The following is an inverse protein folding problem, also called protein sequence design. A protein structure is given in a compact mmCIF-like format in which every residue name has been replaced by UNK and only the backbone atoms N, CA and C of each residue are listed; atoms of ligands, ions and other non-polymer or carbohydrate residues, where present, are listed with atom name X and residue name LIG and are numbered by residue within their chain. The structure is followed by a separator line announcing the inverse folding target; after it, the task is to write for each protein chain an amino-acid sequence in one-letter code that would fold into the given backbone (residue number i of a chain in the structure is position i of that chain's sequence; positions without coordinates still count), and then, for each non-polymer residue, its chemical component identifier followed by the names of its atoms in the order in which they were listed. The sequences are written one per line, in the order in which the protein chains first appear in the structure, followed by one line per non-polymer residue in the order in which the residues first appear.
data_IF_593419166416
#
_entry.id   IF_593419166416
#
_cell.length_a   1.000
_cell.length_b   1.000
_cell.length_c   1.000
_cell.angle_alpha   90.00
_cell.angle_beta   90.00
_cell.angle_gamma   90.00
#
_symmetry.space_group_name_H-M   'P 1'
#
loop_
_entity.id
_entity.type
_entity.pdbx_description
1 polymer ?
#
# COMPACT_ATOMS: atom_id res chain seq x y z
N UNK A 1 -6.11 -1.47 12.93
CA UNK A 1 -5.39 -0.11 13.73
C UNK A 1 -4.45 -0.55 14.04
N UNK A 2 -3.65 -2.30 14.39
CA UNK A 2 -2.08 -2.44 14.74
C UNK A 2 -1.07 -1.80 13.32
N UNK A 3 -1.58 -1.94 12.52
CA UNK A 3 -0.66 -1.55 11.19
C UNK A 3 0.00 -0.24 10.96
N UNK A 4 -1.33 0.59 11.05
CA UNK A 4 -1.22 2.15 11.19
C UNK A 4 -0.46 2.86 12.38
N UNK A 5 -0.49 1.89 13.45
CA UNK A 5 -0.33 2.06 15.26
C UNK A 5 1.67 1.81 15.04
N UNK A 6 1.83 0.72 14.50
CA UNK A 6 3.02 0.25 14.15
C UNK A 6 4.00 1.37 12.89
N UNK A 7 3.28 1.94 12.03
CA UNK A 7 3.91 2.69 11.13
C UNK A 7 4.11 4.04 11.68
N UNK A 8 2.86 4.77 12.88
CA UNK A 8 3.24 5.93 13.74
C UNK A 8 4.79 5.32 14.54
N UNK A 9 4.63 4.65 15.14
CA UNK A 9 5.86 4.21 16.43
C UNK A 9 7.19 4.08 15.34
N UNK A 10 6.98 3.32 14.55
CA UNK A 10 8.26 3.20 14.14
C UNK A 10 8.44 4.10 12.54
N UNK A 11 8.12 5.03 12.43
CA UNK A 11 8.20 6.54 11.56
C UNK A 11 8.56 5.87 9.93
N UNK A 12 7.55 5.28 9.69
CA UNK A 12 8.08 4.99 8.33
C UNK A 12 7.34 5.65 7.29
N UNK A 13 8.22 6.19 5.60
CA UNK A 13 7.83 6.25 4.91
C UNK A 13 6.92 5.52 4.01
N UNK A 14 6.68 4.18 3.93
CA UNK A 14 6.40 3.44 2.72
C UNK A 14 5.53 2.31 3.79
N UNK A 15 4.37 1.47 3.82
CA UNK A 15 3.53 0.25 4.23
C UNK A 15 3.25 -0.36 3.38
N UNK A 16 4.17 -1.67 3.61
CA UNK A 16 3.75 -2.59 2.30
C UNK A 16 2.84 -3.50 2.61
N UNK A 17 1.60 -3.61 1.78
CA UNK A 17 0.70 -5.02 2.15
C UNK A 17 0.99 -6.08 1.16
N UNK A 18 1.40 -7.31 1.83
CA UNK A 18 0.91 -8.64 1.09
C UNK A 18 -0.69 -9.43 0.94
N UNK A 19 -1.30 -9.29 0.25
CA UNK A 19 -2.77 -9.55 0.44
C UNK A 19 -2.77 -11.04 -0.69
N UNK A 20 -2.68 -12.23 -0.39
CA UNK A 20 -3.36 -13.19 -1.13
C UNK A 20 -4.57 -14.05 -0.88
N UNK A 21 -5.38 -12.96 -0.25
CA UNK A 21 -6.84 -13.71 0.08
C UNK A 21 -8.03 -12.90 -0.52
N UNK A 22 -7.27 -12.25 -1.44
CA UNK A 22 -8.44 -11.65 -2.15
C UNK A 22 -9.19 -10.31 -1.66
N UNK A 23 -8.91 -9.93 -0.40
CA UNK A 23 -9.51 -9.38 0.70
C UNK A 23 -9.13 -7.13 0.45
N UNK A 24 -8.24 -7.38 -0.30
CA UNK A 24 -7.59 -6.07 -0.68
C UNK A 24 -8.70 -5.04 -0.73
N UNK A 25 -9.43 -4.79 -2.22
CA UNK A 25 -10.68 -3.95 -1.66
C UNK A 25 -11.65 -3.50 -0.54
N UNK A 26 -11.22 -4.36 0.75
CA UNK A 26 -11.54 -3.66 1.63
C UNK A 26 -10.79 -3.77 2.62
N UNK A 27 -9.66 -4.56 2.77
CA UNK A 27 -8.25 -3.86 3.01
C UNK A 27 -7.87 -2.61 3.19
N UNK A 28 -7.53 -2.55 2.06
CA UNK A 28 -6.25 -1.69 1.68
C UNK A 28 -6.98 -0.56 1.79
N UNK A 29 -7.86 -0.21 1.44
CA UNK A 29 -8.30 1.51 1.58
C UNK A 29 -8.85 1.54 3.00
N UNK A 30 -8.66 0.88 4.18
CA UNK A 30 -9.05 1.21 4.97
C UNK A 30 -8.05 1.03 6.30
N UNK A 31 -6.58 0.27 5.51
CA UNK A 31 -5.44 1.06 5.55
C UNK A 31 -4.70 2.76 5.71
N UNK A 32 -5.46 2.81 4.60
CA UNK A 32 -5.24 4.16 4.39
C UNK A 32 -6.04 5.59 4.95
N UNK A 33 -7.08 5.09 5.28
CA UNK A 33 -7.98 5.38 6.07
C UNK A 33 -7.60 5.95 7.64
N UNK A 34 -6.82 4.53 8.07
CA UNK A 34 -6.55 4.81 9.30
C UNK A 34 -4.70 5.46 9.73
N UNK A 35 -4.14 5.55 8.89
CA UNK A 35 -2.71 5.84 8.37
C UNK A 35 -3.52 7.60 8.66
N UNK A 36 -4.32 8.04 7.55
CA UNK A 36 -4.53 9.35 7.33
C UNK A 36 -5.41 10.00 8.66
N UNK A 37 -6.20 9.12 9.77
CA UNK A 37 -6.88 9.48 10.67
C UNK A 37 -5.88 9.73 11.96
N UNK A 38 -4.68 9.22 11.58
CA UNK A 38 -3.51 9.02 12.62
C UNK A 38 -2.60 10.13 12.29
N UNK A 39 -2.96 10.95 11.58
CA UNK A 39 -2.02 12.13 10.98
C UNK A 39 -0.82 11.82 10.10
N UNK A 40 -0.75 10.34 9.20
CA UNK A 40 0.04 9.69 8.34
C UNK A 40 -0.27 9.91 6.95
N UNK A 41 -0.73 11.23 6.37
CA UNK A 41 -0.76 11.54 4.91
C UNK A 41 0.04 11.19 4.33
N UNK A 42 1.02 11.67 4.72
CA UNK A 42 2.62 11.22 3.82
C UNK A 42 2.61 9.68 3.90
N UNK A 43 3.01 9.01 4.49
CA UNK A 43 3.35 7.58 4.35
C UNK A 43 1.71 6.93 2.89
N UNK A 44 2.94 5.98 1.92
CA UNK A 44 2.75 5.33 1.16
C UNK A 44 2.29 4.36 1.44
N UNK A 45 1.36 3.83 0.54
CA UNK A 45 0.80 2.53 1.04
C UNK A 45 1.24 1.35 -0.76
N UNK A 46 1.74 0.46 -0.42
CA UNK A 46 2.07 -0.42 -2.01
C UNK A 46 1.16 -1.57 -1.49
N UNK A 47 0.46 -2.42 -2.13
CA UNK A 47 -0.03 -3.71 -2.01
C UNK A 47 1.19 -4.78 -3.16
N UNK A 48 1.27 -6.24 -2.52
CA UNK A 48 1.91 -6.99 -3.39
C UNK A 48 0.99 -7.80 -3.27
N UNK A 49 0.68 -9.09 -4.07
CA UNK A 49 -0.27 -10.39 -4.17
C UNK A 49 -1.20 -10.34 -5.04
N UNK A 50 -2.48 -10.90 -5.27
CA UNK A 50 -3.07 -10.99 -6.52
C UNK A 50 -4.37 -10.54 -6.04
N UNK A 51 -3.86 -9.57 -7.40
CA UNK A 51 -4.77 -8.31 -7.23
C UNK A 51 -5.81 -8.48 -9.02
N UNK A 52 -7.30 -8.54 -8.87
CA UNK A 52 -7.39 -8.20 -10.60
C UNK A 52 -6.88 -7.01 -11.21
N UNK A 53 -6.84 -7.10 -12.36
CA UNK A 53 -6.54 -6.10 -13.10
C UNK A 53 -7.72 -4.58 -13.27
N UNK A 54 -8.82 -5.48 -13.07
CA UNK A 54 -10.07 -4.47 -12.78
C UNK A 54 -10.20 -3.39 -11.40
N UNK A 55 -9.33 -3.88 -10.55
CA UNK A 55 -9.62 -3.54 -9.16
C UNK A 55 -8.10 -2.45 -9.14
N UNK A 56 -7.11 -2.79 -10.10
CA UNK A 56 -6.18 -2.14 -9.87
C UNK A 56 -6.52 -0.43 -10.22
N UNK A 57 -7.06 -0.03 -10.48
CA UNK A 57 -7.51 1.26 -10.83
C UNK A 57 -8.34 2.12 -9.94
N UNK A 58 -8.94 1.36 -9.19
CA UNK A 58 -9.70 1.62 -8.27
C UNK A 58 -9.36 1.67 -6.82
N UNK A 59 -8.16 0.83 -6.47
CA UNK A 59 -6.88 0.94 -5.39
C UNK A 59 -6.10 2.12 -5.07
N UNK A 60 -5.84 2.62 -6.82
CA UNK A 60 -5.07 3.78 -6.88
C UNK A 60 -5.91 4.79 -6.93
N UNK A 61 -7.20 4.73 -6.94
CA UNK A 61 -8.09 6.44 -6.70
C UNK A 61 -8.40 6.31 -5.41
N UNK A 62 -7.81 5.05 -4.30
CA UNK A 62 -8.26 5.08 -2.94
C UNK A 62 -7.06 5.45 -1.86
N UNK A 63 -5.81 5.70 -2.64
CA UNK A 63 -4.65 5.94 -2.26
C UNK A 63 -3.77 5.26 -2.12
N UNK A 64 -3.77 4.01 -2.78
CA UNK A 64 -2.39 3.19 -2.82
C UNK A 64 -1.39 3.82 -3.89
N UNK A 65 -0.93 3.49 -3.45
CA UNK A 65 0.52 4.02 -4.45
C UNK A 65 1.23 2.97 -5.77
N UNK A 66 1.33 1.88 -5.06
CA UNK A 66 1.74 0.61 -6.11
C UNK A 66 1.11 -0.63 -5.87
N UNK A 67 0.84 -1.23 -6.66
CA UNK A 67 0.17 -2.79 -6.54
C UNK A 67 1.04 -3.60 -8.26
N UNK A 68 1.57 -4.59 -7.30
CA UNK A 68 2.35 -5.77 -7.44
C UNK A 68 1.81 -7.36 -7.62
N UNK A 69 1.68 -7.14 -8.65
CA UNK A 69 1.03 -8.55 -8.79
C UNK A 69 1.91 -9.64 -9.11
N UNK A 70 1.44 -11.52 -9.26
CA UNK A 70 2.53 -12.50 -9.47
C UNK A 70 3.33 -12.08 -10.61
N UNK A 71 4.96 -12.53 -10.26
CA UNK A 71 5.88 -11.96 -11.61
C UNK A 71 5.82 -10.66 -11.60
N UNK A 72 6.11 -9.67 -10.62
CA UNK A 72 6.16 -8.17 -10.69
C UNK A 72 7.81 -8.63 -10.52
N UNK A 73 8.52 -7.61 -11.35
CA UNK A 73 9.96 -7.38 -11.15
C UNK A 73 10.21 -6.74 -9.67
N UNK A 74 11.29 -7.27 -9.35
CA UNK A 74 11.99 -6.89 -7.85
C UNK A 74 12.37 -5.06 -8.11
N UNK A 75 13.08 -5.25 -9.12
CA UNK A 75 13.69 -3.41 -9.87
C UNK A 75 12.89 -2.80 -9.78
N UNK A 76 11.47 -3.13 -10.41
CA UNK A 76 10.31 -2.05 -10.64
C UNK A 76 10.36 -1.55 -9.30
N UNK A 77 9.80 -2.49 -8.49
CA UNK A 77 9.21 -2.11 -7.15
C UNK A 77 10.52 -1.14 -6.03
N UNK A 78 11.38 -1.80 -6.05
CA UNK A 78 12.54 -0.53 -5.55
C UNK A 78 12.20 0.69 -6.14
N UNK A 79 12.22 0.86 -7.50
CA UNK A 79 12.03 1.63 -8.06
C UNK A 79 11.17 2.91 -7.63
N UNK A 80 9.96 2.46 -7.92
CA UNK A 80 9.08 3.10 -7.57
C UNK A 80 9.10 3.26 -6.27
N UNK A 81 9.16 2.24 -5.08
CA UNK A 81 9.62 3.08 -3.84
C UNK A 81 10.07 4.19 -3.66
N UNK A 82 11.62 4.24 -4.26
CA UNK A 82 12.60 5.36 -4.13
C UNK A 82 12.08 6.44 -4.86
N UNK A 83 10.88 6.52 -5.82
CA UNK A 83 10.49 7.15 -6.40
C UNK A 83 9.27 8.43 -5.32
N UNK A 84 8.04 7.02 -5.13
CA UNK A 84 7.31 7.91 -4.15
C UNK A 84 7.93 8.47 -2.54
N UNK A 85 9.34 8.65 -1.94
CA UNK A 85 9.56 8.74 -0.68
C UNK A 85 10.68 10.08 -1.25
N UNK A 86 10.88 10.53 -2.37
CA UNK A 86 11.48 11.57 -2.40
C UNK A 86 10.79 13.05 -2.64
#
# INVERSE_FOLDING_TARGET
EMIAEAALQEDVDVVGLSILSGAHMALAPRIVELLKANGQDQVKVFIGGIVPDEDMPRLKEMGITGIYGPGASTEDIIKDIREAVK
#
